data_IF_056211103547
#
_entry.id   IF_056211103547
#
_cell.length_a   1.000
_cell.length_b   1.000
_cell.length_c   1.000
_cell.angle_alpha   90.00
_cell.angle_beta   90.00
_cell.angle_gamma   90.00
#
_symmetry.space_group_name_H-M   'P 1'
#
loop_
_entity.id
_entity.type
_entity.pdbx_description
1 polymer ?
#
# COMPACT_ATOMS: atom_id res chain seq x y z
N UNK A 1 -3.23 36.13 90.15
CA UNK A 1 -1.99 35.60 88.83
C UNK A 1 -2.46 34.45 88.06
N UNK A 2 -2.92 34.91 86.71
CA UNK A 2 -2.85 34.22 85.56
C UNK A 2 -2.69 34.99 84.25
N UNK A 3 -1.53 35.08 83.85
CA UNK A 3 -1.08 35.80 82.78
C UNK A 3 -1.90 35.44 81.52
N UNK A 4 -1.91 37.03 80.31
CA UNK A 4 -2.87 36.74 79.71
C UNK A 4 -1.92 37.54 77.98
N UNK A 5 -1.28 36.47 77.10
CA UNK A 5 -0.31 36.81 76.22
C UNK A 5 -1.44 37.42 75.12
N UNK A 6 -0.87 38.61 74.70
CA UNK A 6 -1.00 39.46 73.78
C UNK A 6 -0.25 38.84 72.73
N UNK A 7 -0.82 37.86 71.50
CA UNK A 7 0.13 37.61 70.10
C UNK A 7 -0.09 38.93 69.19
N UNK A 8 0.60 39.59 68.44
CA UNK A 8 1.01 40.51 67.42
C UNK A 8 1.15 39.72 66.56
N UNK A 9 -0.11 39.92 65.37
CA UNK A 9 -0.16 39.59 64.52
C UNK A 9 0.16 40.06 62.90
N UNK A 10 1.87 39.95 62.29
CA UNK A 10 2.14 40.64 61.53
C UNK A 10 1.52 40.33 60.12
N UNK A 11 1.09 41.35 59.72
CA UNK A 11 0.04 40.56 58.43
C UNK A 11 1.36 41.34 57.09
N UNK A 12 2.01 40.71 56.73
CA UNK A 12 2.78 40.77 55.70
C UNK A 12 2.05 40.60 54.53
N UNK A 13 1.61 42.01 53.55
CA UNK A 13 1.27 42.14 52.75
C UNK A 13 2.09 41.97 51.36
N UNK A 14 2.37 41.16 50.84
CA UNK A 14 3.29 40.48 49.43
C UNK A 14 2.35 41.24 48.24
N UNK A 15 2.68 42.41 47.78
CA UNK A 15 1.89 43.01 46.14
C UNK A 15 2.53 42.12 45.36
N UNK A 16 1.82 41.10 45.35
CA UNK A 16 1.95 40.10 43.85
C UNK A 16 1.56 41.08 42.60
N UNK A 17 2.81 41.16 42.01
CA UNK A 17 2.95 41.99 40.40
C UNK A 17 2.25 41.03 39.21
N UNK A 18 0.91 40.99 39.12
CA UNK A 18 0.31 40.33 38.11
C UNK A 18 0.67 40.87 36.81
N UNK A 19 2.31 40.78 36.77
CA UNK A 19 1.84 41.10 34.79
C UNK A 19 1.13 40.06 33.60
N UNK A 20 -0.03 40.78 33.60
CA UNK A 20 -0.51 40.45 32.33
C UNK A 20 0.44 39.93 31.76
N UNK A 21 0.74 38.95 31.01
CA UNK A 21 0.81 38.68 29.57
C UNK A 21 -0.32 38.86 28.86
N UNK A 22 -0.22 39.87 28.25
CA UNK A 22 -0.70 39.94 26.95
C UNK A 22 -0.22 38.70 25.87
N UNK A 23 -1.26 38.07 25.79
CA UNK A 23 -0.88 36.96 24.15
C UNK A 23 -1.42 37.87 23.00
N UNK A 24 -0.25 37.90 22.91
CA UNK A 24 -0.19 39.41 21.55
C UNK A 24 0.05 38.21 20.52
N UNK A 25 -1.90 38.23 19.77
CA UNK A 25 -1.75 37.66 18.80
C UNK A 25 -1.03 37.92 17.23
N UNK A 26 -0.20 37.15 16.63
CA UNK A 26 0.96 37.41 16.32
C UNK A 26 0.81 37.87 14.99
N UNK A 27 0.93 38.69 14.41
CA UNK A 27 0.08 39.23 13.14
C UNK A 27 0.57 39.01 11.96
N UNK A 28 1.74 38.09 12.28
CA UNK A 28 2.48 37.21 10.94
C UNK A 28 1.69 36.12 10.82
N UNK A 29 1.84 35.57 9.41
CA UNK A 29 1.07 34.65 8.47
C UNK A 29 1.81 33.44 9.43
N UNK A 30 0.72 32.50 9.69
CA UNK A 30 0.35 30.93 10.12
C UNK A 30 -0.03 30.28 9.91
N UNK A 31 0.76 29.06 9.31
CA UNK A 31 0.53 27.95 8.82
C UNK A 31 -0.14 27.31 9.75
N UNK A 32 -1.06 25.89 9.79
CA UNK A 32 -1.81 25.02 10.44
C UNK A 32 -1.47 23.66 9.89
N UNK A 33 -1.67 23.14 8.72
CA UNK A 33 -2.01 22.29 7.89
C UNK A 33 -1.28 22.10 7.10
N UNK A 34 -0.44 21.36 6.31
CA UNK A 34 -0.03 20.45 7.05
C UNK A 34 1.24 20.79 7.13
N UNK A 35 1.34 20.21 9.04
CA UNK A 35 2.32 20.40 9.57
C UNK A 35 3.80 20.13 9.41
N UNK A 36 5.22 20.89 9.48
CA UNK A 36 6.11 20.50 9.50
C UNK A 36 6.42 19.07 9.38
N UNK A 37 7.10 18.68 8.07
CA UNK A 37 7.47 17.27 8.05
C UNK A 37 6.12 16.26 8.30
N UNK A 38 5.32 15.86 7.69
CA UNK A 38 4.10 15.53 7.53
C UNK A 38 4.20 15.08 6.86
N UNK A 39 3.78 13.40 6.39
CA UNK A 39 3.46 12.53 5.17
C UNK A 39 1.99 12.39 4.60
N UNK A 40 2.07 13.09 3.34
CA UNK A 40 0.82 13.39 3.07
C UNK A 40 0.33 12.07 2.44
N UNK A 41 -0.04 11.06 2.52
CA UNK A 41 -0.81 10.12 1.90
C UNK A 41 -1.99 10.58 0.98
N UNK A 42 -1.62 10.08 -0.60
CA UNK A 42 -2.55 10.01 -1.75
C UNK A 42 -2.86 8.76 -2.22
N UNK A 43 -4.27 8.59 -2.10
CA UNK A 43 -4.15 7.25 -2.74
C UNK A 43 -4.84 7.86 -4.18
N UNK A 44 -4.34 6.76 -4.96
CA UNK A 44 -3.98 6.74 -6.37
C UNK A 44 -5.61 6.73 -7.20
N UNK A 45 -6.53 6.01 -6.73
CA UNK A 45 -7.76 5.48 -6.84
C UNK A 45 -8.82 6.41 -6.30
N UNK A 46 -8.35 7.14 -5.36
CA UNK A 46 -9.44 7.56 -4.43
C UNK A 46 -9.22 8.92 -5.01
N UNK A 47 -10.09 9.43 -6.32
CA UNK A 47 -9.62 10.69 -6.96
C UNK A 47 -10.29 12.14 -6.03
N UNK A 48 -11.37 11.63 -5.33
CA UNK A 48 -11.84 13.12 -5.08
C UNK A 48 -11.34 13.27 -3.93
N UNK A 49 -11.03 12.49 -3.02
CA UNK A 49 -10.56 13.07 -1.51
C UNK A 49 -9.88 14.36 -1.25
N UNK A 50 -10.08 15.24 -0.46
CA UNK A 50 -8.92 16.43 -0.27
C UNK A 50 -7.63 16.71 0.79
N UNK A 51 -7.47 17.63 0.09
CA UNK A 51 -6.20 17.38 0.43
C UNK A 51 -6.54 18.98 1.07
N UNK A 52 -6.03 19.38 2.50
CA UNK A 52 -6.43 20.54 3.13
C UNK A 52 -5.30 21.14 3.34
N UNK A 53 -4.82 22.31 2.34
CA UNK A 53 -3.78 22.94 3.69
C UNK A 53 -4.75 24.14 4.29
N UNK A 54 -4.01 24.33 5.35
CA UNK A 54 -4.62 25.95 6.71
C UNK A 54 -3.92 26.63 7.15
N UNK A 55 -4.21 27.70 7.69
CA UNK A 55 -3.55 29.03 8.27
C UNK A 55 -4.52 29.60 9.18
N UNK A 56 -3.70 30.42 10.01
CA UNK A 56 -5.31 31.10 10.92
C UNK A 56 -5.32 32.71 9.70
N UNK A 57 -6.48 32.43 9.68
CA UNK A 57 -6.89 34.07 9.00
C UNK A 57 -7.16 34.95 9.79
N UNK A 58 -6.88 36.44 9.12
CA UNK A 58 -6.55 37.63 9.37
C UNK A 58 -7.16 38.63 8.90
N UNK A 59 -8.32 39.02 9.56
CA UNK A 59 -8.86 40.51 8.92
C UNK A 59 -8.59 41.29 7.70
N UNK A 60 -9.24 41.58 7.04
CA UNK A 60 -8.23 42.14 5.57
C UNK A 60 -7.59 41.61 4.92
N UNK A 61 -6.88 40.56 5.08
CA UNK A 61 -5.21 39.57 4.82
C UNK A 61 -6.41 39.02 3.59
N UNK A 62 -5.16 38.57 2.64
CA UNK A 62 -5.48 38.26 1.29
C UNK A 62 -4.43 36.95 0.89
N UNK A 63 -4.55 35.30 1.01
CA UNK A 63 -3.14 34.11 0.81
C UNK A 63 -3.05 33.89 -0.57
N UNK A 64 -1.95 33.54 -0.57
CA UNK A 64 -1.30 32.55 -2.24
C UNK A 64 -0.73 31.69 -1.51
N UNK A 65 -1.40 30.67 -1.84
CA UNK A 65 -0.69 29.29 -1.56
C UNK A 65 -0.02 28.97 -2.68
N UNK A 66 1.81 28.28 -2.30
CA UNK A 66 2.62 28.25 -3.37
C UNK A 66 3.45 26.60 -2.88
N UNK A 67 3.34 25.75 -3.95
CA UNK A 67 3.71 24.60 -4.25
C UNK A 67 5.40 24.32 -4.94
N UNK A 68 6.21 24.03 -4.37
CA UNK A 68 7.48 23.45 -5.95
C UNK A 68 8.53 22.14 -4.64
N UNK A 69 9.24 22.37 -5.55
CA UNK A 69 10.37 20.59 -5.38
C UNK A 69 11.78 20.92 -4.22
N UNK A 70 11.64 22.27 -3.65
CA UNK A 70 12.40 22.92 -3.30
C UNK A 70 12.08 24.27 -2.37
N UNK A 71 12.97 24.68 -1.44
CA UNK A 71 12.73 26.24 -0.53
C UNK A 71 12.72 27.13 -1.15
N UNK A 72 13.12 27.50 -1.88
CA UNK A 72 13.23 28.52 -3.10
C UNK A 72 12.23 29.00 -3.45
N UNK A 73 11.24 28.58 -3.96
CA UNK A 73 10.08 28.66 -5.17
C UNK A 73 10.41 29.18 -6.00
N UNK A 74 11.33 28.42 -7.01
CA UNK A 74 11.57 29.17 -7.99
C UNK A 74 10.58 28.79 -8.73
N UNK A 75 9.77 28.22 -9.10
CA UNK A 75 8.91 27.90 -10.13
C UNK A 75 7.90 27.14 -9.10
N UNK A 76 7.14 28.11 -8.88
CA UNK A 76 5.78 26.89 -8.05
C UNK A 76 4.64 26.84 -8.80
N UNK A 77 4.28 26.20 -8.55
CA UNK A 77 2.82 26.41 -8.55
C UNK A 77 1.62 27.17 -7.86
N UNK A 78 1.04 27.94 -8.51
CA UNK A 78 -0.09 28.85 -7.07
C UNK A 78 -1.21 28.53 -7.16
N UNK A 79 -2.03 29.15 -5.89
CA UNK A 79 -3.05 29.20 -5.71
C UNK A 79 -3.38 30.49 -5.19
N UNK A 80 -4.10 31.20 -6.18
CA UNK A 80 -4.62 32.34 -5.27
C UNK A 80 -6.11 32.30 -4.45
N UNK A 81 -5.84 32.46 -2.96
CA UNK A 81 -6.93 31.31 -2.37
C UNK A 81 -7.66 32.72 -1.85
N UNK A 82 -7.37 34.07 -1.84
CA UNK A 82 -8.05 35.12 -1.27
C UNK A 82 -8.02 35.40 0.08
N UNK A 83 -9.26 35.54 0.63
CA UNK A 83 -9.43 35.71 2.38
C UNK A 83 -9.68 34.16 3.01
N UNK A 84 -9.72 33.58 2.29
CA UNK A 84 -10.13 31.80 3.40
C UNK A 84 -9.30 31.63 3.92
N UNK A 85 -9.15 30.96 5.12
CA UNK A 85 -8.44 30.61 5.73
C UNK A 85 -8.06 29.12 5.65
N UNK A 86 -8.10 28.20 4.32
CA UNK A 86 -7.45 27.30 4.06
C UNK A 86 -7.88 27.23 2.30
N UNK A 87 -7.52 26.29 1.66
CA UNK A 87 -7.20 25.40 0.29
C UNK A 87 -7.41 23.99 0.38
N UNK A 88 -8.46 23.55 -0.14
CA UNK A 88 -9.05 22.37 -0.63
C UNK A 88 -8.27 21.74 -2.10
N UNK A 89 -7.92 20.86 -2.29
CA UNK A 89 -7.51 20.33 -3.91
C UNK A 89 -7.73 18.80 -3.36
N UNK A 90 -8.67 18.17 -4.31
CA UNK A 90 -8.49 16.90 -4.70
C UNK A 90 -7.31 16.24 -5.00
N UNK A 91 -7.41 14.80 -4.74
CA UNK A 91 -6.30 13.54 -4.70
C UNK A 91 -5.60 13.17 -6.21
N UNK A 92 -6.60 13.96 -7.04
CA UNK A 92 -6.39 14.06 -8.89
C UNK A 92 -5.53 14.91 -9.22
N UNK A 93 -5.92 16.34 -8.86
CA UNK A 93 -5.18 17.58 -8.79
C UNK A 93 -4.00 17.78 -8.41
N UNK A 94 -4.08 17.17 -6.81
CA UNK A 94 -2.95 17.59 -6.22
C UNK A 94 -1.63 16.46 -6.82
N UNK A 95 -2.01 15.23 -6.95
CA UNK A 95 -1.23 13.91 -7.75
C UNK A 95 -0.64 14.76 -8.76
N UNK A 96 -1.66 15.57 -9.94
CA UNK A 96 -1.10 16.06 -11.39
C UNK A 96 0.17 17.32 -10.53
N UNK A 97 -0.48 17.82 -10.04
CA UNK A 97 0.70 19.03 -9.85
C UNK A 97 1.97 18.59 -9.13
N UNK A 98 2.12 17.72 -8.20
CA UNK A 98 2.89 17.10 -7.62
C UNK A 98 3.69 16.48 -8.44
N UNK A 99 3.27 15.69 -10.05
CA UNK A 99 4.10 15.23 -11.29
C UNK A 99 4.67 16.29 -12.03
N UNK A 100 3.46 17.42 -12.01
CA UNK A 100 4.12 18.67 -12.80
C UNK A 100 5.25 19.58 -12.22
N UNK A 101 5.52 19.18 -11.00
CA UNK A 101 6.84 20.22 -10.53
C UNK A 101 7.88 18.94 -10.29
N UNK A 102 7.66 18.00 -10.07
CA UNK A 102 8.68 16.98 -10.50
C UNK A 102 8.16 15.59 -11.38
N UNK A 103 8.48 15.45 -12.62
CA UNK A 103 8.02 14.56 -13.47
C UNK A 103 8.51 12.95 -13.15
N UNK A 104 9.52 12.87 -12.15
CA UNK A 104 10.61 11.75 -11.78
C UNK A 104 9.94 11.15 -10.95
N UNK A 105 8.37 11.87 -9.87
CA UNK A 105 7.77 11.51 -8.86
C UNK A 105 6.99 10.19 -9.33
N UNK A 106 7.14 9.14 -8.37
CA UNK A 106 6.18 7.75 -8.49
C UNK A 106 5.42 7.89 -7.49
N UNK A 107 6.31 7.53 -6.28
CA UNK A 107 5.47 6.60 -5.63
C UNK A 107 6.08 7.49 -3.96
N UNK A 108 7.00 7.98 -4.07
CA UNK A 108 7.17 8.72 -2.97
C UNK A 108 8.13 10.26 -3.03
N UNK A 109 8.15 11.38 -2.36
CA UNK A 109 9.10 12.28 -2.62
C UNK A 109 8.66 13.51 -1.90
N UNK A 110 10.03 14.69 -1.49
CA UNK A 110 9.53 15.70 -0.44
C UNK A 110 9.09 16.46 -1.28
N UNK A 111 8.53 17.77 -0.90
CA UNK A 111 7.95 18.84 -1.39
C UNK A 111 7.24 19.80 -0.29
N UNK A 112 7.83 21.61 -0.78
CA UNK A 112 7.26 22.08 0.13
C UNK A 112 6.17 22.96 -0.63
N UNK A 113 5.71 23.32 0.37
CA UNK A 113 4.50 24.58 0.87
C UNK A 113 4.67 25.96 1.27
N UNK A 114 4.40 27.33 0.42
CA UNK A 114 4.89 28.68 1.08
C UNK A 114 3.33 29.19 1.10
N UNK A 115 3.12 29.86 1.72
CA UNK A 115 1.79 30.51 1.94
C UNK A 115 2.40 31.92 2.34
N UNK A 116 1.95 32.84 1.36
CA UNK A 116 2.10 34.25 1.40
C UNK A 116 0.89 34.90 1.61
N UNK A 117 0.91 36.01 2.80
CA UNK A 117 -0.20 36.61 3.56
C UNK A 117 0.51 38.24 3.18
N UNK A 118 -0.67 39.04 2.56
CA UNK A 118 -0.87 40.60 2.54
C UNK A 118 -1.84 40.88 3.24
N UNK A 119 -1.37 41.70 3.99
CA UNK A 119 -2.18 42.83 4.93
C UNK A 119 -1.93 44.21 4.52
N UNK A 120 -2.68 45.28 4.29
CA UNK A 120 -2.53 46.61 4.79
C UNK A 120 -1.15 47.00 3.36
N UNK A 121 -1.04 45.77 2.68
CA UNK A 121 0.02 46.86 1.79
C UNK A 121 1.35 46.04 2.27
N UNK A 122 1.34 45.23 3.14
CA UNK A 122 2.68 44.75 3.60
C UNK A 122 2.62 42.79 3.29
N UNK A 123 3.80 42.43 3.24
CA UNK A 123 3.56 41.12 2.45
C UNK A 123 4.47 40.12 3.44
N UNK A 124 4.32 39.12 4.05
CA UNK A 124 4.46 37.84 4.95
C UNK A 124 4.56 36.29 4.25
N UNK A 125 5.34 35.94 4.27
CA UNK A 125 5.68 34.60 4.17
C UNK A 125 6.49 33.33 5.06
N UNK A 126 5.88 32.45 4.91
CA UNK A 126 6.29 30.98 5.75
C UNK A 126 6.31 30.18 4.73
N UNK A 127 6.95 28.95 4.48
CA UNK A 127 6.98 27.65 4.21
C UNK A 127 7.25 26.74 5.79
N UNK A 128 6.89 25.38 4.62
CA UNK A 128 7.02 24.06 5.33
C UNK A 128 7.56 23.48 4.50
N UNK A 129 7.77 21.86 4.86
CA UNK A 129 7.91 20.81 3.91
C UNK A 129 7.34 19.51 4.38
N UNK A 130 6.64 18.67 3.56
CA UNK A 130 6.26 17.09 3.52
C UNK A 130 6.49 16.55 2.72
N UNK A 131 6.27 15.35 2.77
CA UNK A 131 6.71 14.24 2.21
C UNK A 131 5.18 13.39 1.76
N UNK A 132 5.52 13.20 0.38
CA UNK A 132 3.94 13.30 -0.52
C UNK A 132 4.32 11.53 -0.34
N UNK A 133 3.07 10.20 -0.29
CA UNK A 133 3.22 9.26 -0.24
C UNK A 133 2.33 8.81 -1.33
N UNK A 134 1.78 8.27 -2.81
CA UNK A 134 1.37 7.70 -3.58
C UNK A 134 1.15 6.31 -2.75
N UNK A 135 -0.32 6.11 -2.63
CA UNK A 135 -0.72 4.53 -1.99
C UNK A 135 -1.89 3.92 -2.87
N UNK A 136 -2.12 2.87 -2.89
CA UNK A 136 -3.12 2.18 -3.20
C UNK A 136 -3.82 1.37 -1.93
N UNK A 137 -4.97 1.79 -1.51
CA UNK A 137 -5.62 1.10 -0.33
C UNK A 137 -7.09 0.47 -1.12
N UNK A 138 -7.69 1.10 -2.23
CA UNK A 138 -8.36 -0.36 -2.97
C UNK A 138 -8.76 0.15 -4.02
N UNK A 139 -8.97 -0.57 -5.30
CA UNK A 139 -9.77 -0.12 -6.89
C UNK A 139 -11.04 -1.15 -6.67
N UNK A 140 -11.24 -0.50 -7.91
CA UNK A 140 -12.24 -1.36 -9.00
C UNK A 140 -11.91 -1.94 -9.96
N UNK A 141 -12.11 -2.89 -10.36
CA UNK A 141 -11.58 -3.72 -11.28
C UNK A 141 -12.16 -3.80 -12.64
N UNK A 142 -12.33 -2.35 -13.90
CA UNK A 142 -13.16 -2.35 -14.84
C UNK A 142 -13.73 -3.89 -15.56
N UNK A 143 -12.66 -4.89 -15.69
CA UNK A 143 -13.28 -6.26 -16.19
C UNK A 143 -14.53 -6.77 -15.31
N UNK A 144 -14.55 -6.86 -14.00
CA UNK A 144 -15.10 -7.40 -13.45
C UNK A 144 -15.98 -7.18 -12.02
N UNK A 145 -16.00 -5.49 -12.26
CA UNK A 145 -16.25 -4.38 -11.08
C UNK A 145 -16.24 -4.90 -9.95
N UNK A 146 -15.27 -5.99 -9.76
CA UNK A 146 -14.59 -6.30 -8.09
C UNK A 146 -14.03 -4.90 -7.80
N UNK A 147 -14.86 -5.00 -6.18
CA UNK A 147 -13.31 -3.62 -5.63
C UNK A 147 -12.54 -4.97 -5.22
N UNK A 148 -11.40 -4.52 -4.87
CA UNK A 148 -10.16 -4.96 -5.08
C UNK A 148 -9.26 -3.95 -3.45
N UNK A 149 -9.07 -4.69 -2.48
CA UNK A 149 -7.87 -4.11 -1.46
C UNK A 149 -6.29 -4.12 -1.76
N UNK A 150 -5.54 -3.29 -1.80
CA UNK A 150 -4.09 -3.39 -1.91
C UNK A 150 -3.60 -2.64 -0.72
N UNK A 151 -1.73 -3.43 -0.32
CA UNK A 151 -1.64 -3.34 0.89
C UNK A 151 0.19 -2.54 0.22
N UNK A 152 0.57 -1.89 0.57
CA UNK A 152 1.43 -1.01 0.27
C UNK A 152 2.83 -1.26 1.59
N UNK A 153 4.18 -1.88 0.59
CA UNK A 153 5.31 -2.34 1.62
C UNK A 153 6.40 -1.44 1.65
N UNK A 154 7.24 -0.69 2.53
CA UNK A 154 7.99 -0.10 2.45
C UNK A 154 9.18 -0.60 2.97
N UNK A 155 9.97 -1.38 1.75
CA UNK A 155 10.92 -2.23 1.44
C UNK A 155 12.34 -1.38 1.69
N UNK A 156 13.44 -2.16 2.13
CA UNK A 156 14.42 -1.28 2.39
C UNK A 156 15.16 -0.47 1.72
N UNK A 157 16.02 0.62 1.70
CA UNK A 157 16.36 1.55 0.84
C UNK A 157 14.99 2.51 0.07
N UNK A 158 13.61 2.20 0.92
CA UNK A 158 12.31 3.49 0.62
C UNK A 158 11.65 2.85 -0.42
N UNK A 159 12.37 1.48 -1.34
CA UNK A 159 11.55 0.94 -2.69
C UNK A 159 10.09 0.75 -1.71
N UNK A 160 9.10 1.09 -2.33
CA UNK A 160 7.38 1.55 -2.55
C UNK A 160 7.46 0.00 -3.20
N UNK A 161 6.24 -1.08 -2.58
CA UNK A 161 6.22 -2.15 -3.24
C UNK A 161 4.18 -1.85 -2.74
N UNK A 162 3.54 -2.32 -3.91
CA UNK A 162 2.09 -2.10 -3.98
C UNK A 162 1.37 -3.52 -4.21
N UNK A 163 0.66 -4.53 -3.40
CA UNK A 163 0.05 -5.62 -4.00
C UNK A 163 -0.80 -5.74 -3.89
N UNK A 164 -1.84 -6.57 -3.85
CA UNK A 164 -2.96 -6.88 -3.43
C UNK A 164 -3.26 -7.65 -3.02
N UNK A 165 -4.15 -7.27 -1.50
CA UNK A 165 -4.31 -7.56 -0.49
C UNK A 165 -5.41 -8.46 -0.53
N UNK A 166 -6.22 -8.77 -1.82
CA UNK A 166 -7.54 -10.34 -1.98
C UNK A 166 -6.53 -10.47 -3.56
N UNK A 167 -7.14 -11.85 -3.17
CA UNK A 167 -7.45 -12.73 -4.19
C UNK A 167 -8.08 -12.36 -5.14
N UNK A 168 -7.39 -12.29 -7.10
CA UNK A 168 -8.13 -11.53 -8.28
C UNK A 168 -9.05 -12.65 -8.80
N UNK A 169 -9.90 -12.25 -9.24
CA UNK A 169 -11.38 -12.71 -9.60
C UNK A 169 -11.76 -12.40 -11.03
N UNK A 170 -10.31 -11.95 -11.73
CA UNK A 170 -10.50 -11.67 -13.69
C UNK A 170 -11.43 -12.49 -14.25
N UNK A 171 -12.38 -12.11 -14.91
CA UNK A 171 -13.16 -13.55 -16.14
C UNK A 171 -12.50 -13.35 -17.44
N UNK A 172 -11.45 -12.15 -17.75
CA UNK A 172 -11.14 -11.91 -18.80
C UNK A 172 -9.34 -11.27 -18.72
N UNK A 173 -8.67 -11.06 -19.27
CA UNK A 173 -7.61 -10.52 -19.37
C UNK A 173 -8.06 -8.84 -19.71
N UNK A 174 -6.85 -7.81 -19.52
CA UNK A 174 -7.01 -6.32 -19.72
C UNK A 174 -7.57 -5.71 -20.80
N UNK A 175 -7.58 -6.97 -22.37
CA UNK A 175 -7.95 -6.27 -23.59
C UNK A 175 -8.79 -6.50 -23.98
N UNK A 176 -9.92 -7.63 -22.53
CA UNK A 176 -11.07 -8.07 -22.86
C UNK A 176 -11.48 -9.56 -23.68
N UNK A 177 -10.19 -9.95 -23.75
CA UNK A 177 -9.62 -11.22 -24.27
C UNK A 177 -10.05 -12.49 -23.46
N UNK A 178 -11.02 -13.33 -23.97
CA UNK A 178 -11.17 -14.23 -23.00
C UNK A 178 -10.09 -15.20 -22.86
N UNK A 179 -10.31 -15.93 -21.30
CA UNK A 179 -9.41 -16.75 -20.57
C UNK A 179 -9.08 -18.26 -21.32
N UNK A 180 -8.22 -18.32 -22.10
CA UNK A 180 -8.07 -20.19 -22.43
C UNK A 180 -8.86 -21.07 -21.53
N UNK A 181 -8.48 -20.94 -19.98
CA UNK A 181 -9.28 -21.56 -19.33
C UNK A 181 -9.46 -20.76 -18.30
N UNK A 182 -10.99 -20.84 -18.11
CA UNK A 182 -11.92 -19.93 -16.91
C UNK A 182 -11.21 -20.61 -15.42
N UNK A 183 -11.36 -19.15 -14.90
CA UNK A 183 -11.18 -19.62 -13.27
C UNK A 183 -12.08 -20.28 -12.80
N UNK A 184 -11.46 -21.30 -12.21
CA UNK A 184 -12.23 -22.22 -10.94
C UNK A 184 -12.13 -21.06 -9.60
N UNK A 185 -13.62 -21.35 -8.91
CA UNK A 185 -14.05 -20.47 -8.04
C UNK A 185 -14.16 -21.84 -6.66
N UNK A 186 -14.52 -21.69 -4.89
CA UNK A 186 -14.64 -22.36 -4.33
C UNK A 186 -15.48 -23.00 -4.54
N UNK A 187 -16.00 -24.78 -4.37
CA UNK A 187 -17.34 -25.39 -4.64
C UNK A 187 -18.45 -24.78 -3.66
N UNK A 188 -19.54 -24.96 -4.17
CA UNK A 188 -20.49 -24.76 -3.30
C UNK A 188 -20.82 -25.14 -1.26
N UNK A 189 -20.40 -26.41 -1.41
CA UNK A 189 -20.36 -27.43 -0.11
C UNK A 189 -18.62 -26.67 0.48
N UNK A 190 -17.83 -26.14 -0.23
CA UNK A 190 -17.20 -25.23 0.85
C UNK A 190 -17.27 -24.12 1.99
N UNK A 191 -17.02 -24.37 2.93
CA UNK A 191 -17.11 -23.18 4.01
C UNK A 191 -17.68 -21.72 3.29
N UNK A 192 -18.41 -21.41 3.88
CA UNK A 192 -18.60 -20.25 3.37
C UNK A 192 -17.99 -18.96 3.67
N UNK A 193 -17.27 -19.06 4.66
CA UNK A 193 -16.46 -18.37 5.03
C UNK A 193 -14.84 -18.44 4.06
N UNK A 194 -14.32 -19.73 3.34
CA UNK A 194 -13.37 -19.62 2.37
C UNK A 194 -13.98 -19.43 0.92
N UNK A 195 -15.26 -19.93 0.90
CA UNK A 195 -15.96 -19.49 -0.10
C UNK A 195 -16.02 -18.34 -1.20
N UNK A 196 -16.33 -17.28 0.17
CA UNK A 196 -16.58 -15.87 -0.59
C UNK A 196 -14.96 -14.73 -0.19
N UNK A 197 -14.06 -15.57 -0.11
CA UNK A 197 -12.80 -14.90 0.30
C UNK A 197 -11.48 -15.56 -0.64
N UNK A 198 -11.65 -16.85 -1.03
CA UNK A 198 -10.98 -17.56 -1.75
C UNK A 198 -10.18 -16.98 -3.44
N UNK A 199 -11.03 -16.07 -3.76
CA UNK A 199 -11.21 -15.92 -4.99
C UNK A 199 -11.09 -16.90 -6.41
N UNK A 200 -10.52 -16.10 -7.39
CA UNK A 200 -10.12 -17.47 -8.52
C UNK A 200 -9.06 -18.28 -8.77
N UNK A 201 -9.33 -19.43 -9.05
CA UNK A 201 -7.60 -20.07 -8.96
C UNK A 201 -7.59 -20.07 -10.09
N UNK A 202 -6.41 -20.04 -10.80
CA UNK A 202 -5.97 -20.06 -12.51
C UNK A 202 -5.02 -20.95 -12.74
N UNK A 203 -4.61 -22.04 -14.02
CA UNK A 203 -3.71 -22.39 -14.47
C UNK A 203 -2.33 -21.16 -14.67
N UNK A 204 -1.38 -21.26 -14.91
CA UNK A 204 -0.46 -21.05 -14.65
C UNK A 204 -0.13 -20.42 -16.36
N UNK A 205 -0.33 -20.79 -17.59
CA UNK A 205 -0.68 -20.37 -18.58
C UNK A 205 -1.72 -19.33 -19.12
N UNK A 206 -2.67 -19.57 -18.30
CA UNK A 206 -3.83 -18.25 -18.30
C UNK A 206 -3.06 -17.37 -17.23
N UNK A 207 -2.67 -17.55 -16.31
CA UNK A 207 -2.18 -16.17 -15.55
C UNK A 207 -1.10 -15.32 -16.13
N UNK A 208 0.01 -16.02 -16.74
CA UNK A 208 0.85 -15.70 -17.92
C UNK A 208 0.40 -15.05 -19.29
N UNK A 209 -0.74 -15.77 -19.70
CA UNK A 209 -1.33 -15.83 -21.28
C UNK A 209 -0.50 -16.26 -21.82
N UNK A 210 0.70 -16.18 -22.13
CA UNK A 210 2.20 -17.08 -22.90
C UNK A 210 3.40 -17.40 -22.50
N UNK A 211 3.54 -18.65 -22.54
CA UNK A 211 4.32 -18.93 -21.37
C UNK A 211 5.61 -18.64 -22.16
N UNK A 212 6.09 -18.26 -23.67
CA UNK A 212 7.39 -18.57 -24.19
C UNK A 212 7.51 -17.11 -24.04
N UNK A 213 6.03 -15.62 -24.16
CA UNK A 213 7.05 -14.81 -23.71
C UNK A 213 7.09 -14.63 -22.37
N UNK A 214 6.46 -15.05 -21.87
CA UNK A 214 7.17 -15.09 -20.06
C UNK A 214 8.35 -15.41 -19.88
N UNK A 215 8.72 -16.30 -20.37
CA UNK A 215 10.40 -17.08 -20.14
C UNK A 215 11.01 -15.47 -20.67
N UNK A 216 11.09 -15.03 -22.01
CA UNK A 216 11.58 -13.88 -23.06
C UNK A 216 11.67 -12.81 -22.01
N UNK A 217 10.39 -12.54 -21.28
CA UNK A 217 10.43 -11.21 -20.21
C UNK A 217 11.10 -11.62 -19.43
N UNK A 218 10.80 -12.82 -18.46
CA UNK A 218 11.35 -12.81 -17.19
C UNK A 218 13.02 -13.02 -17.37
N UNK A 219 13.88 -13.49 -18.69
CA UNK A 219 15.16 -13.35 -18.80
C UNK A 219 15.70 -12.14 -19.15
N UNK A 220 14.65 -11.25 -19.54
CA UNK A 220 14.86 -9.78 -19.50
C UNK A 220 14.85 -8.90 -18.02
N UNK A 221 14.42 -9.58 -17.76
CA UNK A 221 13.81 -9.12 -16.40
C UNK A 221 12.93 -8.09 -16.65
N UNK A 222 12.11 -8.47 -17.40
CA UNK A 222 10.90 -7.20 -17.51
C UNK A 222 9.36 -7.96 -16.84
N UNK A 223 8.49 -7.12 -16.46
CA UNK A 223 7.50 -7.65 -15.61
C UNK A 223 6.72 -8.20 -17.05
N UNK A 224 5.18 -8.85 -16.28
CA UNK A 224 4.47 -9.22 -17.14
C UNK A 224 3.09 -9.43 -16.37
N UNK A 225 2.27 -8.37 -17.33
CA UNK A 225 0.95 -8.12 -16.92
C UNK A 225 -0.22 -9.00 -16.52
N UNK A 226 0.06 -9.88 -17.66
CA UNK A 226 -0.36 -11.07 -17.59
C UNK A 226 -2.21 -10.77 -17.57
N UNK A 227 -2.57 -12.09 -16.25
CA UNK A 227 -4.03 -11.79 -15.94
C UNK A 227 -4.11 -10.67 -15.30
N UNK A 228 -3.03 -9.85 -15.01
CA UNK A 228 -3.30 -8.63 -14.00
C UNK A 228 -4.16 -7.47 -14.71
N UNK A 229 -4.75 -6.81 -13.65
CA UNK A 229 -5.38 -5.45 -14.63
C UNK A 229 -4.71 -4.36 -15.07
N UNK A 230 -4.71 -3.29 -16.20
CA UNK A 230 -3.83 -2.20 -16.19
C UNK A 230 -3.64 -1.74 -14.58
N UNK A 231 -1.95 -1.26 -14.68
CA UNK A 231 -1.05 -0.57 -14.00
C UNK A 231 -1.04 -1.30 -13.23
N UNK A 232 -1.48 -3.00 -13.43
CA UNK A 232 -0.79 -4.28 -12.07
C UNK A 232 0.05 -5.09 -13.30
N UNK A 233 0.67 -6.29 -12.82
CA UNK A 233 1.79 -7.17 -13.18
C UNK A 233 1.22 -8.18 -12.18
N UNK A 234 1.80 -9.51 -13.13
CA UNK A 234 1.49 -10.34 -11.67
C UNK A 234 3.25 -10.63 -11.10
N UNK A 235 3.38 -10.93 -10.04
CA UNK A 235 4.85 -10.51 -9.45
C UNK A 235 5.26 -11.34 -9.66
N UNK A 236 6.66 -11.25 -10.23
CA UNK A 236 8.01 -12.05 -10.43
C UNK A 236 8.49 -13.27 -9.15
N UNK A 237 9.17 -14.05 -9.50
CA UNK A 237 9.41 -14.96 -8.10
C UNK A 237 10.63 -13.71 -7.29
N UNK A 238 11.49 -12.98 -7.99
CA UNK A 238 11.75 -11.88 -7.33
C UNK A 238 11.43 -10.96 -6.35
N UNK A 239 10.37 -10.14 -6.76
CA UNK A 239 9.41 -9.43 -6.15
C UNK A 239 8.78 -10.30 -5.23
N UNK A 240 8.55 -11.23 -5.20
CA UNK A 240 7.94 -12.07 -3.83
C UNK A 240 9.25 -12.28 -3.09
N UNK A 241 10.06 -12.90 -3.30
CA UNK A 241 11.43 -12.83 -2.87
C UNK A 241 11.77 -11.91 -1.80
N UNK A 242 12.04 -10.36 -2.11
CA UNK A 242 11.73 -9.35 -1.71
C UNK A 242 11.22 -8.76 -0.62
N UNK A 243 9.85 -9.36 -0.96
CA UNK A 243 8.88 -9.01 -0.02
C UNK A 243 9.13 -9.92 1.28
N UNK A 244 9.32 -11.25 0.96
CA UNK A 244 9.73 -11.98 2.25
C UNK A 244 10.85 -11.94 3.12
N UNK A 245 11.63 -11.51 2.36
CA UNK A 245 13.26 -10.83 2.89
C UNK A 245 13.22 -9.87 3.53
N UNK A 246 11.50 -9.00 3.32
CA UNK A 246 11.19 -7.79 3.99
C UNK A 246 10.75 -8.50 5.45
N UNK A 247 9.77 -9.39 5.57
CA UNK A 247 8.76 -9.89 6.11
C UNK A 247 9.97 -10.48 7.54
N UNK A 248 11.02 -11.19 6.87
CA UNK A 248 11.89 -11.84 7.86
C UNK A 248 11.54 -13.11 8.43
N UNK A 249 12.10 -13.46 9.03
CA UNK A 249 11.45 -14.66 10.16
C UNK A 249 9.83 -15.08 10.10
N UNK A 250 9.62 -16.22 10.47
CA UNK A 250 8.03 -16.10 10.23
C UNK A 250 7.19 -15.79 9.78
N UNK A 251 7.74 -15.78 8.26
CA UNK A 251 6.94 -14.17 7.15
C UNK A 251 5.66 -14.91 7.07
N UNK A 252 5.52 -16.18 6.58
CA UNK A 252 3.79 -16.89 6.71
C UNK A 252 2.85 -16.34 8.19
N UNK A 253 3.27 -16.08 9.25
CA UNK A 253 2.43 -16.35 10.70
C UNK A 253 2.29 -14.77 10.42
N UNK A 254 3.23 -13.83 9.76
CA UNK A 254 2.74 -12.50 9.74
C UNK A 254 1.76 -11.90 8.60
N UNK A 255 1.32 -12.64 7.76
CA UNK A 255 0.18 -12.47 6.63
C UNK A 255 -0.90 -13.25 6.48
N UNK A 256 -1.06 -14.49 7.38
CA UNK A 256 -1.82 -15.21 7.37
C UNK A 256 -3.22 -14.81 8.58
N UNK A 257 -4.23 -14.74 7.89
CA UNK A 257 -5.46 -14.12 8.48
C UNK A 257 -5.78 -14.89 9.49
N UNK A 258 -5.98 -15.08 10.75
CA UNK A 258 -6.19 -15.82 11.80
C UNK A 258 -7.50 -15.43 12.31
N UNK A 259 -8.40 -15.56 11.62
CA UNK A 259 -9.83 -15.46 11.76
C UNK A 259 -10.14 -16.90 10.37
N UNK A 260 -9.54 -17.07 9.94
CA UNK A 260 -9.65 -18.09 8.64
C UNK A 260 -8.57 -19.77 9.18
N UNK A 261 -7.29 -19.16 9.48
CA UNK A 261 -6.58 -20.04 9.62
C UNK A 261 -6.72 -20.93 11.23
N UNK A 262 -6.76 -22.26 11.05
CA UNK A 262 -6.52 -22.87 12.41
C UNK A 262 -5.32 -22.63 13.05
N UNK A 263 -5.21 -22.18 14.52
CA UNK A 263 -4.30 -21.66 14.73
C UNK A 263 -2.99 -22.86 15.50
N UNK A 264 -2.51 -22.87 14.55
CA UNK A 264 -1.33 -23.71 14.92
C UNK A 264 0.03 -23.27 15.02
N UNK A 265 0.60 -22.14 15.80
CA UNK A 265 1.40 -21.12 15.91
C UNK A 265 1.25 -19.69 16.21
N UNK A 266 1.84 -18.39 16.18
CA UNK A 266 1.72 -17.48 16.41
C UNK A 266 0.92 -16.66 14.96
N UNK A 267 0.22 -17.14 14.54
CA UNK A 267 -0.72 -16.57 13.21
C UNK A 267 -0.94 -14.97 14.04
N UNK A 268 -0.55 -13.45 13.26
CA UNK A 268 -0.80 -12.54 14.05
C UNK A 268 -1.43 -11.83 12.73
N UNK A 269 -1.11 -11.87 11.41
CA UNK A 269 -1.28 -10.51 10.26
C UNK A 269 -1.26 -9.57 11.00
N UNK A 270 0.13 -9.57 11.06
CA UNK A 270 0.26 -7.91 11.87
C UNK A 270 0.91 -7.17 10.83
N UNK A 271 0.93 -7.51 9.08
CA UNK A 271 1.20 -7.02 8.33
C UNK A 271 0.02 -6.33 7.61
N UNK A 272 -1.43 -7.02 7.92
CA UNK A 272 -2.23 -6.81 7.33
C UNK A 272 -2.56 -7.32 6.04
N UNK A 273 -2.22 -8.58 5.82
CA UNK A 273 -1.76 -9.05 4.48
C UNK A 273 -3.08 -9.80 4.06
N UNK A 274 -3.54 -10.30 5.35
CA UNK A 274 -4.82 -10.57 4.76
C UNK A 274 -5.08 -12.39 3.93
N UNK A 275 -3.90 -13.12 4.14
CA UNK A 275 -3.91 -14.28 3.35
C UNK A 275 -4.97 -15.80 4.05
N UNK A 276 -5.63 -16.10 3.19
CA UNK A 276 -6.46 -17.44 3.43
C UNK A 276 -6.48 -18.56 3.28
N UNK A 277 -6.50 -19.45 4.26
CA UNK A 277 -5.96 -20.72 3.61
C UNK A 277 -7.04 -21.17 2.44
N UNK A 278 -7.17 -20.74 1.09
CA UNK A 278 -7.82 -21.65 -0.06
C UNK A 278 -7.61 -22.71 -0.92
N UNK A 279 -7.12 -23.59 -0.52
CA UNK A 279 -6.43 -24.29 -1.35
C UNK A 279 -5.59 -24.51 -3.03
N UNK A 280 -6.32 -25.24 -3.22
CA UNK A 280 -5.70 -25.38 -4.95
C UNK A 280 -6.89 -26.25 -5.64
N UNK A 281 -6.53 -26.13 -6.66
CA UNK A 281 -6.71 -27.59 -7.71
C UNK A 281 -5.92 -28.26 -8.32
N UNK A 282 -5.66 -29.76 -8.74
CA UNK A 282 -4.27 -30.12 -9.15
C UNK A 282 -4.25 -29.69 -10.43
N UNK A 283 -5.51 -29.66 -11.08
CA UNK A 283 -5.64 -29.53 -12.43
C UNK A 283 -7.04 -29.07 -13.06
N UNK A 284 -7.60 -29.26 -14.25
CA UNK A 284 -8.98 -28.26 -14.44
C UNK A 284 -9.71 -29.29 -14.66
N UNK A 285 -9.55 -30.62 -14.72
CA UNK A 285 -10.20 -31.83 -14.24
C UNK A 285 -11.22 -31.90 -12.76
N UNK A 286 -10.45 -31.48 -11.96
CA UNK A 286 -10.72 -31.50 -10.69
C UNK A 286 -12.07 -31.20 -10.43
N UNK A 287 -13.38 -31.41 -9.41
CA UNK A 287 -14.64 -30.58 -9.32
C UNK A 287 -13.80 -29.93 -7.51
N UNK A 288 -13.70 -30.55 -7.02
CA UNK A 288 -13.31 -30.03 -5.62
C UNK A 288 -11.61 -29.47 -5.31
N UNK A 289 -12.14 -28.52 -4.14
CA UNK A 289 -10.74 -28.37 -3.79
C UNK A 289 -9.46 -29.62 -2.72
N UNK A 290 -8.51 -29.03 -3.39
CA UNK A 290 -7.29 -29.37 -2.42
C UNK A 290 -6.49 -28.79 -1.25
N UNK A 291 -6.65 -29.27 0.04
CA UNK A 291 -6.30 -29.17 0.98
C UNK A 291 -6.51 -27.49 1.43
N UNK A 292 -7.89 -27.29 0.74
CA UNK A 292 -8.43 -26.10 1.78
C UNK A 292 -8.59 -26.03 3.37
N UNK A 293 -8.41 -24.82 3.62
CA UNK A 293 -7.80 -24.86 5.26
C UNK A 293 -6.59 -25.11 5.89
N UNK A 294 -6.15 -25.95 5.27
CA UNK A 294 -4.36 -26.16 5.37
C UNK A 294 -3.22 -25.55 4.49
N UNK A 295 -3.54 -25.16 3.18
CA UNK A 295 -2.95 -23.74 2.88
C UNK A 295 -3.23 -22.80 1.66
N UNK A 296 -2.54 -22.30 1.12
CA UNK A 296 -2.75 -20.94 0.40
C UNK A 296 -0.99 -21.19 -0.81
N UNK A 297 -1.95 -20.83 -1.66
CA UNK A 297 -0.87 -21.52 -3.37
C UNK A 297 -1.16 -19.61 -3.82
N UNK A 298 -0.09 -19.25 -4.48
CA UNK A 298 -0.36 -18.00 -5.32
C UNK A 298 1.07 -18.32 -6.32
N UNK A 299 0.23 -18.05 -7.75
CA UNK A 299 1.39 -17.98 -8.99
C UNK A 299 2.01 -16.95 -8.77
N UNK A 300 3.67 -17.10 -9.28
CA UNK A 300 4.41 -15.65 -9.68
C UNK A 300 4.49 -16.06 -11.61
N UNK A 301 4.89 -14.89 -12.11
CA UNK A 301 5.15 -14.97 -13.23
C UNK A 301 6.23 -15.48 -14.33
N UNK A 302 7.28 -15.93 -12.85
CA UNK A 302 8.13 -16.85 -13.59
C UNK A 302 8.45 -18.12 -13.57
N UNK A 303 8.87 -18.62 -14.67
CA UNK A 303 8.82 -19.84 -15.01
C UNK A 303 10.49 -20.88 -14.13
N UNK A 304 10.37 -22.10 -13.87
CA UNK A 304 11.08 -22.62 -13.29
C UNK A 304 12.71 -22.90 -14.03
N UNK A 305 13.26 -22.00 -13.68
CA UNK A 305 14.64 -21.38 -14.40
C UNK A 305 15.97 -22.30 -13.42
N UNK A 306 17.19 -22.77 -14.68
CA UNK A 306 17.73 -23.15 -13.56
C UNK A 306 18.65 -21.99 -12.58
N UNK A 307 19.10 -22.36 -11.94
CA UNK A 307 19.64 -21.24 -11.09
C UNK A 307 18.83 -20.68 -10.13
N UNK A 308 17.40 -20.73 -9.95
CA UNK A 308 16.31 -20.62 -9.51
C UNK A 308 16.39 -21.44 -7.92
N UNK A 309 16.50 -20.55 -7.08
CA UNK A 309 16.69 -21.31 -5.59
C UNK A 309 15.32 -21.18 -4.82
N UNK A 310 14.64 -22.42 -4.76
CA UNK A 310 13.66 -22.59 -3.64
C UNK A 310 13.71 -22.76 -2.52
N UNK A 311 12.92 -23.36 -1.84
CA UNK A 311 12.83 -23.11 -0.32
C UNK A 311 13.73 -24.26 0.23
N UNK A 312 13.55 -25.64 -0.69
CA UNK A 312 14.16 -27.09 -0.37
C UNK A 312 15.09 -27.23 -1.49
N UNK A 313 15.08 -26.68 -2.41
CA UNK A 313 16.24 -26.89 -3.60
C UNK A 313 16.56 -25.97 -4.29
N UNK A 314 17.21 -26.05 -4.98
CA UNK A 314 18.43 -25.59 -6.31
C UNK A 314 18.10 -26.07 -7.75
N UNK A 315 17.38 -25.74 -8.80
CA UNK A 315 17.31 -25.96 -9.93
C UNK A 315 19.11 -26.08 -10.74
N UNK A 316 19.12 -27.18 -10.74
CA UNK A 316 20.26 -27.64 -11.66
C UNK A 316 20.20 -27.43 -12.99
N UNK A 317 18.68 -27.57 -13.66
CA UNK A 317 18.11 -27.31 -14.92
C UNK A 317 16.44 -26.52 -14.70
N UNK A 318 16.60 -25.95 -15.88
CA UNK A 318 15.12 -25.56 -16.44
C UNK A 318 14.40 -26.94 -16.40
N UNK A 319 12.96 -26.44 -15.86
CA UNK A 319 12.05 -27.53 -15.67
C UNK A 319 10.92 -26.99 -16.73
N UNK A 320 10.69 -27.64 -17.76
CA UNK A 320 9.32 -27.44 -19.07
C UNK A 320 8.37 -28.08 -18.34
N UNK A 321 7.33 -27.06 -18.66
CA UNK A 321 6.06 -27.51 -17.91
C UNK A 321 6.01 -27.17 -16.58
N UNK A 322 6.74 -26.28 -15.72
CA UNK A 322 6.82 -25.87 -14.17
C UNK A 322 6.81 -24.21 -14.08
N UNK A 323 6.27 -24.08 -13.08
CA UNK A 323 6.55 -22.56 -13.17
C UNK A 323 6.58 -22.20 -11.32
N UNK A 324 7.44 -21.19 -11.03
CA UNK A 324 7.19 -20.92 -9.67
C UNK A 324 5.88 -20.38 -8.98
N UNK A 325 5.90 -20.45 -8.26
CA UNK A 325 4.80 -20.38 -6.76
C UNK A 325 5.05 -20.18 -5.98
N UNK A 326 4.23 -19.28 -5.47
CA UNK A 326 4.66 -18.53 -3.33
C UNK A 326 3.35 -19.96 -3.10
N UNK A 327 4.12 -20.77 -1.54
CA UNK A 327 2.65 -21.91 -0.89
C UNK A 327 3.04 -21.32 0.50
N UNK A 328 1.77 -20.86 1.43
CA UNK A 328 2.25 -20.56 2.88
C UNK A 328 1.06 -22.10 3.27
N UNK A 329 1.47 -22.78 4.18
CA UNK A 329 1.31 -23.98 4.57
C UNK A 329 0.55 -23.29 6.08
N UNK A 330 -0.22 -24.74 6.92
CA UNK A 330 -0.61 -24.40 8.03
C UNK A 330 0.06 -25.69 8.65
N UNK A 331 1.50 -25.19 8.95
CA UNK A 331 2.47 -26.22 9.46
C UNK A 331 3.75 -25.47 10.76
N UNK A 332 3.00 -25.39 12.35
CA UNK A 332 3.94 -25.20 12.84
C UNK A 332 5.36 -25.31 12.91
N UNK A 333 5.53 -26.13 12.52
CA UNK A 333 7.17 -26.26 11.60
C UNK A 333 7.69 -25.47 10.47
N UNK A 334 6.95 -25.16 10.24
CA UNK A 334 7.18 -24.14 8.41
C UNK A 334 6.52 -23.22 8.69
N UNK A 335 6.65 -21.74 9.82
CA UNK A 335 6.23 -21.05 9.99
C UNK A 335 6.39 -20.04 8.46
N UNK A 336 7.03 -19.78 7.25
CA UNK A 336 7.43 -19.34 6.72
C UNK A 336 6.95 -19.61 4.98
N UNK A 337 6.96 -18.23 4.57
CA UNK A 337 6.42 -18.43 2.86
C UNK A 337 7.42 -18.80 2.25
N UNK A 338 7.09 -19.81 1.71
CA UNK A 338 8.05 -21.02 0.49
C UNK A 338 7.61 -20.65 -0.77
N UNK A 339 8.94 -20.74 -1.34
CA UNK A 339 8.64 -20.10 -2.73
C UNK A 339 9.48 -21.98 -3.52
N UNK A 340 8.66 -22.63 -4.42
CA UNK A 340 8.63 -23.89 -5.10
C UNK A 340 8.55 -23.62 -6.46
N UNK A 341 8.90 -25.01 -7.42
CA UNK A 341 8.44 -25.39 -8.66
C UNK A 341 7.06 -25.97 -8.44
N UNK A 342 6.18 -25.74 -9.12
CA UNK A 342 4.88 -26.59 -9.42
C UNK A 342 4.69 -26.73 -11.09
N UNK A 343 4.00 -27.59 -10.94
CA UNK A 343 3.66 -28.20 -12.77
C UNK A 343 2.41 -27.09 -13.17
N UNK A 344 3.09 -26.81 -14.42
CA UNK A 344 1.68 -25.63 -14.70
C UNK A 344 0.84 -26.52 -16.22
N UNK A 345 1.41 -27.30 -16.52
CA UNK A 345 0.75 -28.64 -17.97
C UNK A 345 0.77 -29.74 -17.47
N UNK A 346 -0.16 -30.39 -17.99
CA UNK A 346 -0.31 -32.23 -18.18
C UNK A 346 -1.10 -32.43 -17.11
N UNK A 347 -0.78 -33.48 -16.59
CA UNK A 347 -1.37 -34.35 -15.36
C UNK A 347 -1.88 -33.71 -13.75
N UNK A 348 -0.82 -32.78 -14.13
CA UNK A 348 -0.47 -31.72 -12.57
C UNK A 348 -0.59 -30.05 -12.84
N UNK A 349 -1.36 -29.74 -14.04
CA UNK A 349 -1.98 -28.26 -14.24
C UNK A 349 -2.28 -27.71 -12.99
N UNK A 350 -1.74 -27.20 -11.92
CA UNK A 350 -2.28 -26.56 -10.77
C UNK A 350 -3.20 -25.70 -10.85
N UNK A 351 -4.23 -25.12 -10.35
CA UNK A 351 -4.49 -23.89 -10.49
C UNK A 351 -4.50 -23.23 -8.42
N UNK A 352 -3.71 -21.99 -8.57
CA UNK A 352 -3.54 -21.23 -7.64
C UNK A 352 -4.07 -19.93 -8.14
N UNK A 353 -4.00 -18.90 -6.94
CA UNK A 353 -4.69 -17.60 -6.39
C UNK A 353 -3.55 -17.04 -7.68
N UNK A 354 -3.60 -15.81 -7.61
CA UNK A 354 -3.14 -14.04 -7.87
C UNK A 354 -3.31 -13.60 -6.97
N UNK A 355 -2.31 -12.96 -6.78
CA UNK A 355 -2.15 -11.03 -6.02
C UNK A 355 -1.11 -10.16 -7.29
N UNK A 356 -1.54 -9.24 -7.30
CA UNK A 356 -0.84 -8.45 -8.46
C UNK A 356 -0.30 -7.44 -7.82
N UNK A 357 0.42 -6.94 -8.44
CA UNK A 357 1.64 -6.31 -7.80
C UNK A 357 1.89 -4.69 -8.93
N UNK A 358 1.73 -3.41 -8.14
CA UNK A 358 1.70 -2.36 -8.93
C UNK A 358 2.71 -1.96 -9.90
N UNK A 359 2.49 -1.33 -10.97
CA UNK A 359 4.10 -1.22 -11.84
C UNK A 359 4.83 0.30 -11.11
#
# INVERSE_FOLDING_TARGET
MKTQYIYFFILLLFMSCTEKIEYVNPTWVQQLLPMNSTQIKIDYFDNETMQEFSWVQREGASYTLMLDVDENFGNPIRYEVGAKASYKITNQEFLDDLKRLNPSFKNSGRFFWKLEQRNQGKVESVWRYFDALVSVSSFVDPRDQEHYKALQFVLPGGKLVTMMSENLRATVYADGTALPLPRKLAPNDSPAAIRNIAGGFYPWGTVVRDEAIAREKTLAGENIQGICPDGWHVPALAEWKEVINHLGPNSGNKVKNPQFWIQNGAITDEVKFNIVPSGFYWNEGLSFLTDPGTMCGFWTSSPALKGYQYSWETLSADRAGEASAVIIYNDPGNPDINTQSRSSAGGGNFHYNVRCIMN
#
